data_IF_544355397475
#
_entry.id   IF_544355397475
#
_cell.length_a   1.000
_cell.length_b   1.000
_cell.length_c   1.000
_cell.angle_alpha   90.00
_cell.angle_beta   90.00
_cell.angle_gamma   90.00
#
_symmetry.space_group_name_H-M   'P 1'
#
loop_
_entity.id
_entity.type
_entity.pdbx_description
1 polymer ?
#
# COMPACT_ATOMS: atom_id res chain seq x y z
N UNK A 1 44.21 24.45 -42.59
CA UNK A 1 44.47 22.78 -41.81
C UNK A 1 43.95 22.93 -40.14
N UNK A 2 42.34 23.03 -40.14
CA UNK A 2 41.92 23.61 -38.72
C UNK A 2 40.31 22.73 -38.75
N UNK A 3 40.84 21.79 -38.94
CA UNK A 3 38.83 20.79 -38.87
C UNK A 3 37.98 21.45 -37.58
N UNK A 4 36.64 21.31 -38.83
CA UNK A 4 35.76 21.29 -38.01
C UNK A 4 35.37 20.02 -37.26
N UNK A 5 34.81 19.86 -35.82
CA UNK A 5 34.61 18.99 -35.81
C UNK A 5 33.08 19.78 -35.14
N UNK A 6 31.94 19.02 -35.89
CA UNK A 6 30.78 19.17 -35.54
C UNK A 6 30.32 18.05 -34.82
N UNK A 7 30.28 18.06 -33.17
CA UNK A 7 29.32 17.21 -32.16
C UNK A 7 28.24 17.11 -32.75
N UNK A 8 27.22 15.90 -32.60
CA UNK A 8 25.86 15.45 -32.90
C UNK A 8 24.94 15.94 -31.84
N UNK A 9 23.61 16.55 -32.60
CA UNK A 9 22.28 16.80 -31.49
C UNK A 9 22.21 15.46 -31.22
N UNK A 10 22.50 15.99 -29.70
CA UNK A 10 21.39 14.76 -28.75
C UNK A 10 19.95 15.07 -28.56
N UNK A 11 19.42 14.81 -29.76
CA UNK A 11 17.92 14.56 -29.49
C UNK A 11 17.27 13.52 -28.45
N UNK A 12 16.98 13.92 -27.32
CA UNK A 12 15.64 12.44 -26.42
C UNK A 12 15.17 14.48 -25.57
N UNK A 13 14.68 15.29 -25.98
CA UNK A 13 13.74 16.25 -25.01
C UNK A 13 12.56 15.36 -24.96
N UNK A 14 12.31 15.10 -23.95
CA UNK A 14 10.78 14.76 -22.87
C UNK A 14 10.32 15.95 -23.70
N UNK A 15 9.17 16.06 -24.11
CA UNK A 15 7.81 17.20 -24.80
C UNK A 15 7.01 17.13 -23.31
N UNK A 16 7.22 18.52 -22.52
CA UNK A 16 6.58 18.41 -21.66
C UNK A 16 5.07 19.33 -22.29
N UNK A 17 4.41 19.03 -22.02
CA UNK A 17 2.60 19.44 -22.76
C UNK A 17 2.11 20.47 -21.56
N UNK A 18 1.58 21.51 -21.85
CA UNK A 18 1.31 22.46 -20.92
C UNK A 18 -0.40 21.88 -21.02
N UNK A 19 -1.70 22.29 -20.18
CA UNK A 19 -3.08 22.00 -19.80
C UNK A 19 -3.55 22.84 -21.07
N UNK A 20 -2.66 24.02 -21.82
CA UNK A 20 -3.63 24.52 -22.72
C UNK A 20 -2.94 23.90 -24.12
N UNK A 21 -1.91 23.40 -24.47
CA UNK A 21 -1.91 22.59 -25.46
C UNK A 21 -3.00 21.44 -25.81
N UNK A 22 -3.38 20.66 -24.90
CA UNK A 22 -4.44 20.23 -24.66
C UNK A 22 -5.99 20.88 -25.89
N UNK A 23 -6.54 19.38 -26.08
CA UNK A 23 -7.79 19.98 -26.50
C UNK A 23 -9.05 20.85 -26.13
N UNK A 24 -9.10 21.98 -26.28
CA UNK A 24 -10.17 22.78 -25.22
C UNK A 24 -11.82 22.70 -25.93
N UNK A 25 -12.75 22.49 -24.80
CA UNK A 25 -13.74 22.41 -25.31
C UNK A 25 -14.72 23.40 -26.03
N UNK A 26 -14.36 24.61 -25.61
CA UNK A 26 -14.78 25.25 -26.88
C UNK A 26 -13.87 25.45 -28.40
N UNK A 27 -13.61 24.56 -28.92
CA UNK A 27 -12.98 24.01 -29.92
C UNK A 27 -13.98 22.67 -30.78
N UNK A 28 -14.43 22.30 -29.27
CA UNK A 28 -15.80 20.97 -29.71
C UNK A 28 -15.02 20.05 -30.05
N UNK A 29 -13.89 19.57 -29.69
CA UNK A 29 -12.89 18.01 -30.05
C UNK A 29 -13.83 16.80 -29.96
N UNK A 30 -13.44 16.12 -30.75
CA UNK A 30 -13.75 14.57 -31.21
C UNK A 30 -13.77 13.93 -29.95
N UNK A 31 -14.54 13.17 -29.56
CA UNK A 31 -14.43 11.78 -28.10
C UNK A 31 -13.33 11.61 -28.42
N UNK A 32 -13.17 10.95 -29.28
CA UNK A 32 -11.61 9.92 -29.45
C UNK A 32 -10.39 10.77 -28.95
N UNK A 33 -10.51 12.60 -29.55
CA UNK A 33 -9.55 12.95 -28.87
C UNK A 33 -9.54 13.91 -27.15
N UNK A 34 -10.45 13.56 -26.84
CA UNK A 34 -10.95 14.02 -25.61
C UNK A 34 -10.73 12.43 -24.66
N UNK A 35 -10.60 11.60 -25.07
CA UNK A 35 -10.36 10.15 -24.50
C UNK A 35 -9.00 10.00 -24.55
N UNK A 36 -8.19 9.91 -25.90
CA UNK A 36 -7.15 9.87 -25.99
C UNK A 36 -6.16 11.20 -24.83
N UNK A 37 -6.61 12.16 -24.71
CA UNK A 37 -6.14 13.23 -23.75
C UNK A 37 -6.53 12.58 -22.08
N UNK A 38 -7.38 12.15 -21.99
CA UNK A 38 -7.68 11.63 -20.17
C UNK A 38 -6.60 10.05 -20.39
N UNK A 39 -6.53 9.44 -21.20
CA UNK A 39 -5.67 8.39 -21.21
C UNK A 39 -3.93 9.15 -21.25
N UNK A 40 -3.53 10.16 -21.80
CA UNK A 40 -2.53 10.54 -21.45
C UNK A 40 -1.96 11.50 -19.87
N UNK A 41 -3.52 12.03 -19.53
CA UNK A 41 -3.80 12.20 -18.21
C UNK A 41 -3.77 11.29 -17.01
N UNK A 42 -3.52 9.78 -17.42
CA UNK A 42 -3.90 8.84 -16.53
C UNK A 42 -2.54 8.66 -15.46
N UNK A 43 -2.69 8.69 -14.36
CA UNK A 43 -1.41 8.51 -13.45
C UNK A 43 -1.28 7.07 -13.34
N UNK A 44 -0.21 6.98 -13.88
CA UNK A 44 0.62 5.22 -13.87
C UNK A 44 0.66 5.39 -12.26
N UNK A 45 0.30 4.13 -11.28
CA UNK A 45 0.39 4.16 -10.59
C UNK A 45 1.75 4.11 -9.71
N UNK A 46 1.50 4.89 -8.74
CA UNK A 46 2.60 5.23 -7.74
C UNK A 46 3.51 3.62 -7.59
N UNK A 47 4.57 3.48 -7.80
CA UNK A 47 5.05 2.87 -7.29
C UNK A 47 6.23 3.22 -6.33
N UNK A 48 6.45 2.70 -4.86
CA UNK A 48 7.16 3.66 -4.04
C UNK A 48 8.83 3.14 -3.92
N UNK A 49 9.15 4.28 -5.06
CA UNK A 49 10.93 3.62 -4.11
C UNK A 49 11.46 3.46 -6.15
N UNK A 50 10.56 4.22 -7.31
CA UNK A 50 11.29 4.21 -8.39
C UNK A 50 10.99 5.49 -9.24
N UNK A 51 11.97 6.26 -10.04
CA UNK A 51 12.18 7.63 -11.01
C UNK A 51 11.77 5.71 -12.28
N UNK A 52 10.42 6.62 -12.60
CA UNK A 52 9.94 6.23 -13.73
C UNK A 52 10.72 6.27 -14.99
N UNK A 53 11.18 5.20 -16.09
CA UNK A 53 11.01 5.51 -17.75
C UNK A 53 9.58 5.72 -18.65
N UNK A 54 9.29 7.34 -18.24
CA UNK A 54 8.58 7.92 -18.65
C UNK A 54 8.58 8.01 -20.73
N UNK A 55 8.45 7.03 -21.36
CA UNK A 55 8.53 7.27 -22.47
C UNK A 55 7.10 7.95 -23.21
N UNK A 56 6.40 8.51 -22.09
CA UNK A 56 4.71 9.40 -23.04
C UNK A 56 5.44 10.54 -22.76
N UNK A 57 4.72 11.86 -23.66
CA UNK A 57 4.62 13.19 -23.17
C UNK A 57 3.96 13.67 -21.39
N UNK A 58 4.64 13.93 -20.94
CA UNK A 58 4.40 14.60 -19.22
C UNK A 58 3.69 15.79 -19.56
N UNK A 59 2.25 16.05 -19.15
CA UNK A 59 1.44 16.93 -18.69
C UNK A 59 1.79 17.81 -17.45
N UNK A 60 2.12 19.13 -17.65
CA UNK A 60 2.37 20.16 -15.81
C UNK A 60 1.43 20.07 -15.33
N UNK A 61 1.42 19.49 -14.35
CA UNK A 61 0.19 19.94 -13.01
C UNK A 61 -0.51 20.82 -13.11
N UNK A 62 0.09 21.80 -13.42
CA UNK A 62 -1.01 22.90 -13.11
C UNK A 62 -1.87 22.98 -13.58
N UNK A 63 -3.41 23.35 -13.44
CA UNK A 63 -4.08 23.45 -14.30
C UNK A 63 -4.58 22.49 -14.60
N UNK A 64 -4.52 21.25 -14.67
CA UNK A 64 -5.07 20.01 -15.17
C UNK A 64 -6.29 19.66 -14.28
N UNK A 65 -6.42 19.97 -12.96
CA UNK A 65 -7.80 19.88 -11.88
C UNK A 65 -8.93 20.69 -12.28
N UNK A 66 -8.57 22.08 -12.99
CA UNK A 66 -9.45 22.77 -13.70
C UNK A 66 -10.02 22.32 -14.69
N UNK A 67 -8.95 21.51 -15.59
CA UNK A 67 -9.53 21.22 -17.01
C UNK A 67 -10.19 20.22 -17.01
N UNK A 68 -10.20 19.23 -15.93
CA UNK A 68 -10.79 17.72 -15.79
C UNK A 68 -12.40 18.25 -15.11
N UNK A 69 -12.05 19.15 -14.14
CA UNK A 69 -13.47 20.02 -13.83
C UNK A 69 -14.22 20.48 -14.67
N UNK A 70 -13.77 21.42 -15.88
CA UNK A 70 -14.20 21.62 -16.87
C UNK A 70 -14.90 20.55 -18.05
N UNK A 71 -14.60 19.42 -18.15
CA UNK A 71 -14.87 18.35 -19.36
C UNK A 71 -16.05 18.02 -18.05
N UNK A 72 -15.88 17.57 -16.72
CA UNK A 72 -16.98 17.23 -15.85
C UNK A 72 -18.14 17.79 -15.81
N UNK A 73 -17.72 19.23 -15.69
CA UNK A 73 -19.17 19.88 -16.24
C UNK A 73 -19.70 20.83 -17.17
N UNK A 74 -19.23 20.07 -18.81
CA UNK A 74 -19.15 19.99 -19.85
C UNK A 74 -20.61 19.23 -20.57
N UNK A 75 -21.69 19.90 -21.00
CA UNK A 75 -23.15 18.93 -21.76
C UNK A 75 -21.71 18.36 -22.15
N UNK A 76 -20.93 18.43 -23.43
CA UNK A 76 -20.82 17.72 -24.23
C UNK A 76 -21.67 17.70 -25.34
N UNK A 77 -22.60 18.90 -25.77
CA UNK A 77 -23.55 19.35 -26.61
C UNK A 77 -23.05 18.35 -28.00
N UNK A 78 -21.95 18.65 -28.53
CA UNK A 78 -21.88 18.27 -29.93
C UNK A 78 -21.35 16.83 -30.60
N UNK A 79 -21.44 15.95 -29.26
CA UNK A 79 -21.21 14.60 -29.32
C UNK A 79 -22.56 14.13 -29.24
N UNK A 80 -23.07 13.33 -30.23
CA UNK A 80 -24.14 12.70 -30.06
C UNK A 80 -24.52 11.62 -29.33
N UNK A 81 -23.63 10.95 -28.80
CA UNK A 81 -23.45 9.39 -28.20
C UNK A 81 -23.42 9.47 -27.01
N UNK A 82 -24.70 9.29 -26.02
CA UNK A 82 -24.84 9.70 -25.09
C UNK A 82 -23.85 8.89 -24.14
N UNK A 83 -23.59 7.11 -24.70
CA UNK A 83 -22.93 6.62 -23.56
C UNK A 83 -21.29 6.95 -24.02
N UNK A 84 -20.91 7.04 -24.90
CA UNK A 84 -19.64 8.19 -25.30
C UNK A 84 -19.53 9.26 -24.19
N UNK A 85 -20.56 10.07 -23.95
CA UNK A 85 -20.43 11.46 -23.02
C UNK A 85 -20.34 10.72 -21.67
N UNK A 86 -20.46 9.76 -21.29
CA UNK A 86 -20.50 9.06 -20.05
C UNK A 86 -19.73 8.04 -19.50
N UNK A 87 -18.90 7.72 -20.41
CA UNK A 87 -16.91 7.18 -20.80
C UNK A 87 -16.19 8.41 -20.68
N UNK A 88 -16.70 9.63 -21.46
CA UNK A 88 -15.62 11.05 -21.22
C UNK A 88 -15.77 11.57 -19.88
N UNK A 89 -16.83 11.27 -19.31
CA UNK A 89 -17.46 12.29 -17.81
C UNK A 89 -16.44 11.28 -16.61
N UNK A 90 -16.37 10.03 -17.18
CA UNK A 90 -16.30 8.70 -16.42
C UNK A 90 -14.72 9.11 -15.76
N UNK A 91 -14.06 8.79 -16.86
CA UNK A 91 -12.59 9.30 -17.09
C UNK A 91 -11.62 10.18 -16.67
N UNK A 92 -13.27 11.09 -16.75
CA UNK A 92 -12.29 12.59 -16.34
C UNK A 92 -12.75 13.13 -14.87
N UNK A 93 -13.47 12.33 -14.36
CA UNK A 93 -13.80 11.84 -12.78
C UNK A 93 -12.93 11.48 -12.20
N UNK A 94 -12.11 10.29 -12.80
CA UNK A 94 -11.56 9.27 -12.42
C UNK A 94 -9.84 9.92 -12.10
N UNK A 95 -9.81 10.65 -13.36
CA UNK A 95 -8.51 11.41 -13.68
C UNK A 95 -8.30 12.16 -12.54
N UNK A 96 -9.51 12.53 -11.96
CA UNK A 96 -9.16 13.87 -10.86
C UNK A 96 -9.40 13.41 -9.51
N UNK A 97 -9.94 12.13 -9.70
CA UNK A 97 -10.13 11.44 -8.26
C UNK A 97 -8.61 11.16 -7.81
N UNK A 98 -7.90 10.38 -8.84
CA UNK A 98 -6.64 9.72 -8.55
C UNK A 98 -5.75 10.96 -8.09
N UNK A 99 -5.71 12.28 -8.38
CA UNK A 99 -4.97 13.57 -8.17
C UNK A 99 -5.36 14.17 -6.50
N UNK A 100 -6.60 13.39 -6.32
CA UNK A 100 -7.60 13.95 -4.90
C UNK A 100 -6.66 13.68 -3.89
N UNK A 101 -5.57 12.81 -3.83
CA UNK A 101 -4.98 12.38 -2.41
C UNK A 101 -5.04 10.67 -2.22
N UNK A 102 -4.22 10.32 -1.77
CA UNK A 102 -4.31 8.45 -1.95
C UNK A 102 -5.66 7.92 -1.01
N UNK A 103 -6.03 9.09 -0.28
CA UNK A 103 -7.81 8.57 -0.19
C UNK A 103 -9.07 8.64 -0.62
N UNK A 104 -8.76 9.74 -1.67
CA UNK A 104 -9.72 9.55 -2.43
C UNK A 104 -9.69 9.19 -3.55
N UNK A 105 -8.56 8.46 -4.27
CA UNK A 105 -7.89 7.65 -4.90
C UNK A 105 -8.88 5.97 -5.35
N UNK A 106 -9.27 5.78 -6.19
CA UNK A 106 -10.08 4.57 -6.41
C UNK A 106 -9.32 3.12 -6.15
N UNK A 107 -10.66 2.09 -5.94
CA UNK A 107 -9.72 1.01 -6.15
C UNK A 107 -8.50 0.61 -6.77
N UNK A 108 -7.09 0.56 -6.30
CA UNK A 108 -6.36 -0.09 -7.40
C UNK A 108 -5.46 -1.22 -6.74
N UNK A 109 -4.79 -1.48 -7.69
CA UNK A 109 -3.69 -2.86 -7.22
C UNK A 109 -1.92 -1.61 -7.29
N UNK A 110 -1.19 -2.21 -6.05
CA UNK A 110 -0.19 -1.48 -5.90
C UNK A 110 0.72 -2.53 -5.80
N UNK A 111 2.43 -2.08 -6.61
CA UNK A 111 3.53 -2.61 -6.20
C UNK A 111 4.24 -2.05 -5.28
N UNK A 112 5.17 -2.95 -4.59
CA UNK A 112 5.86 -2.76 -3.38
C UNK A 112 6.79 -2.95 -3.78
N UNK A 113 8.17 -2.29 -3.65
CA UNK A 113 9.35 -2.90 -3.21
C UNK A 113 10.11 -3.03 -2.28
N UNK A 114 9.84 -4.06 -1.75
CA UNK A 114 10.61 -4.62 -0.34
C UNK A 114 12.22 -4.26 -0.36
N UNK A 115 12.96 -5.18 -1.45
CA UNK A 115 14.20 -4.88 -1.80
C UNK A 115 14.48 -4.96 -3.30
N UNK A 116 15.83 -5.31 -4.12
CA UNK A 116 15.74 -5.46 -5.45
C UNK A 116 15.00 -6.19 -5.82
N UNK A 117 14.53 -7.34 -5.44
CA UNK A 117 14.18 -9.08 -5.79
C UNK A 117 12.89 -8.97 -5.21
N UNK A 118 12.67 -8.27 -4.37
CA UNK A 118 11.34 -8.63 -4.15
C UNK A 118 10.34 -7.34 -4.11
N UNK A 119 9.36 -7.84 -5.01
CA UNK A 119 8.10 -6.53 -5.46
C UNK A 119 6.69 -7.51 -5.14
N UNK A 120 5.88 -6.91 -3.93
CA UNK A 120 4.64 -7.35 -3.37
C UNK A 120 3.45 -6.50 -4.40
N UNK A 121 2.83 -6.92 -4.64
CA UNK A 121 1.34 -6.72 -5.13
C UNK A 121 0.37 -6.49 -4.31
N UNK A 122 -0.03 -5.43 -3.77
CA UNK A 122 -1.47 -5.41 -3.21
C UNK A 122 -2.70 -4.61 -3.55
N UNK A 123 -3.68 -4.86 -3.36
CA UNK A 123 -4.90 -4.91 -3.91
C UNK A 123 -5.15 -3.23 -2.73
N UNK A 124 -5.90 -2.28 -3.22
CA UNK A 124 -6.30 -1.64 -1.91
C UNK A 124 -7.35 -0.74 -2.68
N UNK A 125 -8.39 -0.92 -1.71
CA UNK A 125 -10.00 -0.66 -1.90
C UNK A 125 -9.96 1.10 -2.11
N UNK A 126 -11.05 1.65 -3.09
CA UNK A 126 -11.29 3.40 -2.28
C UNK A 126 -12.01 3.19 -0.92
N UNK A 127 -11.18 3.60 -0.39
CA UNK A 127 -11.74 4.03 1.01
C UNK A 127 -13.01 4.76 0.96
N UNK A 128 -13.75 3.92 1.67
CA UNK A 128 -15.49 4.09 2.24
C UNK A 128 -15.49 3.74 3.23
N UNK A 129 -16.00 4.90 4.32
CA UNK A 129 -16.17 5.00 5.70
C UNK A 129 -15.04 4.98 6.61
N UNK A 130 -15.11 4.33 7.55
CA UNK A 130 -13.82 3.64 8.57
C UNK A 130 -12.82 2.70 8.16
N UNK A 131 -12.89 2.39 6.91
CA UNK A 131 -12.01 1.61 5.99
C UNK A 131 -10.31 1.82 6.42
N UNK A 132 -10.03 2.42 7.57
CA UNK A 132 -8.30 2.05 7.74
C UNK A 132 -7.59 1.36 7.04
N UNK A 133 -7.91 0.28 7.55
CA UNK A 133 -7.18 -1.17 7.49
C UNK A 133 -6.87 -1.46 5.84
N UNK A 134 -7.76 -0.93 5.28
CA UNK A 134 -7.38 -0.99 3.47
C UNK A 134 -6.56 -0.28 2.79
N UNK A 135 -5.75 0.45 3.37
CA UNK A 135 -4.72 1.06 2.59
C UNK A 135 -3.24 0.27 3.54
N UNK A 136 -2.50 0.45 2.69
CA UNK A 136 -0.69 -0.01 3.31
C UNK A 136 -0.39 1.56 3.85
N UNK A 137 0.68 1.57 5.18
CA UNK A 137 0.81 2.63 5.63
C UNK A 137 2.71 2.51 5.76
N UNK A 138 3.13 3.83 5.66
CA UNK A 138 4.66 3.91 5.72
C UNK A 138 5.40 3.13 6.51
N UNK A 139 4.76 2.90 7.38
CA UNK A 139 5.14 2.17 8.60
C UNK A 139 5.48 0.38 8.31
N UNK A 140 5.07 -0.05 7.69
CA UNK A 140 4.48 -1.48 6.49
C UNK A 140 5.88 -1.59 6.08
N UNK A 141 6.10 -0.21 4.92
CA UNK A 141 7.22 -0.59 3.56
C UNK A 141 8.16 -0.22 4.73
N UNK A 142 8.54 0.61 5.48
CA UNK A 142 9.85 0.55 6.26
C UNK A 142 9.97 -0.94 7.18
N UNK A 143 9.02 -1.22 7.73
CA UNK A 143 8.93 -2.57 8.93
C UNK A 143 9.79 -4.03 7.64
N UNK A 144 8.75 -3.89 6.82
CA UNK A 144 9.07 -5.42 5.61
C UNK A 144 10.56 -4.81 4.82
N UNK A 145 11.04 -4.17 4.39
CA UNK A 145 12.43 -3.29 4.29
C UNK A 145 13.41 -4.10 5.24
N UNK A 146 13.27 -3.55 6.55
CA UNK A 146 13.51 -4.35 7.52
C UNK A 146 14.00 -5.57 7.90
N UNK A 147 12.74 -6.41 7.01
CA UNK A 147 12.99 -7.87 7.80
C UNK A 147 13.71 -8.42 7.12
N UNK A 148 14.66 -8.01 6.02
CA UNK A 148 15.84 -8.98 5.34
C UNK A 148 17.12 -8.94 6.46
N UNK A 149 17.27 -7.95 7.37
CA UNK A 149 18.10 -7.70 8.24
C UNK A 149 17.96 -7.90 9.68
N UNK A 150 16.72 -8.38 10.03
CA UNK A 150 15.97 -8.37 11.09
C UNK A 150 16.14 -10.50 11.29
N UNK A 151 16.31 -11.08 10.61
CA UNK A 151 16.11 -12.25 9.69
C UNK A 151 17.19 -13.17 11.14
N UNK A 152 18.23 -12.29 11.41
CA UNK A 152 19.31 -13.18 12.35
C UNK A 152 18.68 -13.00 13.90
N UNK A 153 18.07 -12.08 13.79
CA UNK A 153 17.72 -11.53 15.35
C UNK A 153 16.20 -12.01 15.31
N UNK A 154 15.45 -11.99 15.13
CA UNK A 154 14.08 -12.31 15.22
C UNK A 154 13.73 -13.70 14.37
N UNK A 155 14.00 -14.31 13.42
CA UNK A 155 13.72 -15.90 13.00
C UNK A 155 13.94 -16.55 13.67
N UNK A 156 12.59 -17.41 14.42
CA UNK A 156 13.15 -18.35 14.84
C UNK A 156 13.17 -19.65 13.98
N UNK A 157 14.12 -20.76 14.05
CA UNK A 157 14.29 -22.04 12.85
C UNK A 157 13.20 -22.46 12.31
N UNK A 158 12.28 -22.54 13.56
CA UNK A 158 11.07 -23.77 13.66
C UNK A 158 9.93 -22.83 14.01
N UNK A 159 10.35 -21.47 14.36
CA UNK A 159 8.64 -20.83 14.22
C UNK A 159 7.58 -20.36 13.48
N UNK A 160 6.57 -20.26 13.91
CA UNK A 160 5.51 -19.90 13.53
C UNK A 160 5.56 -18.41 13.65
N UNK A 161 5.22 -17.29 12.53
CA UNK A 161 5.40 -15.99 12.66
C UNK A 161 3.48 -15.49 12.52
N UNK A 162 3.02 -14.67 13.33
CA UNK A 162 1.92 -13.71 13.58
C UNK A 162 2.32 -12.51 13.03
N UNK A 163 1.39 -12.08 12.44
CA UNK A 163 1.03 -10.49 12.03
C UNK A 163 -0.01 -9.98 12.97
N UNK A 164 -0.12 -9.14 13.78
CA UNK A 164 -1.15 -7.82 14.42
C UNK A 164 -1.45 -7.21 13.28
N UNK A 165 -2.85 -6.89 12.95
CA UNK A 165 -3.02 -5.72 12.72
C UNK A 165 -2.38 -5.89 11.11
N UNK A 166 -2.41 -6.58 10.30
CA UNK A 166 -1.86 -6.33 9.38
C UNK A 166 -2.35 -5.49 8.17
N UNK A 167 -3.41 -5.10 8.14
CA UNK A 167 -4.46 -4.52 7.33
C UNK A 167 -4.07 -5.36 5.63
N UNK A 168 -3.14 -4.47 4.87
CA UNK A 168 -3.21 -5.05 3.84
C UNK A 168 -2.20 -6.53 3.22
N UNK A 169 -1.29 -6.32 4.58
CA UNK A 169 -0.74 -7.95 4.82
C UNK A 169 0.77 -7.19 4.20
N UNK A 170 1.29 -6.25 3.75
CA UNK A 170 2.58 -6.48 3.29
C UNK A 170 3.74 -6.58 4.28
N UNK A 171 3.46 -6.93 5.75
CA UNK A 171 4.75 -7.12 5.94
C UNK A 171 4.45 -8.72 6.09
N UNK A 172 3.59 -9.35 6.82
CA UNK A 172 3.57 -10.81 6.99
C UNK A 172 3.90 -11.52 5.69
N UNK A 173 3.25 -10.65 4.65
CA UNK A 173 3.83 -11.35 3.02
C UNK A 173 5.31 -11.47 2.89
N UNK A 174 5.84 -10.22 3.08
CA UNK A 174 7.29 -10.25 2.94
C UNK A 174 7.98 -10.42 4.31
N UNK A 175 7.51 -11.39 5.08
CA UNK A 175 8.10 -12.05 6.14
C UNK A 175 8.20 -13.83 5.72
N UNK A 176 6.97 -13.94 4.95
CA UNK A 176 6.60 -15.28 4.19
C UNK A 176 7.92 -15.73 3.17
N UNK A 177 7.97 -14.65 2.47
CA UNK A 177 8.72 -14.65 1.57
C UNK A 177 10.23 -14.68 1.78
N UNK A 178 10.83 -13.49 2.75
CA UNK A 178 12.24 -13.37 2.87
C UNK A 178 12.80 -14.37 3.97
N UNK A 179 12.12 -14.57 4.87
CA UNK A 179 12.08 -15.77 5.82
C UNK A 179 12.09 -17.61 5.93
N UNK A 180 11.04 -17.11 4.54
CA UNK A 180 10.90 -19.10 4.08
C UNK A 180 9.86 -19.88 5.43
N UNK A 181 9.01 -18.48 6.12
CA UNK A 181 8.61 -18.87 7.29
C UNK A 181 6.73 -18.99 6.78
N UNK A 182 5.85 -19.72 7.95
CA UNK A 182 4.52 -20.16 7.95
C UNK A 182 4.07 -18.93 8.54
N UNK A 183 3.78 -17.63 7.92
CA UNK A 183 3.11 -17.13 8.52
C UNK A 183 1.45 -16.61 8.47
N UNK A 184 1.10 -16.11 9.82
CA UNK A 184 -0.84 -16.07 9.83
C UNK A 184 -0.94 -14.57 10.03
N UNK A 185 -1.26 -14.32 8.87
CA UNK A 185 -1.82 -12.78 9.14
C UNK A 185 -3.30 -12.33 9.13
N UNK A 186 -3.21 -11.23 10.69
CA UNK A 186 -4.48 -11.33 11.40
C UNK A 186 -5.26 -9.57 11.22
N UNK A 187 -6.16 -9.40 11.15
CA UNK A 187 -6.94 -8.41 11.39
C UNK A 187 -8.14 -8.38 11.83
N UNK A 188 -9.10 -7.27 11.51
CA UNK A 188 -11.21 -7.44 11.59
C UNK A 188 -11.76 -8.35 10.81
N UNK A 189 -12.85 -8.45 10.84
CA UNK A 189 -13.45 -9.11 10.62
C UNK A 189 -13.56 -8.56 8.69
N UNK A 190 -13.81 -7.50 8.69
CA UNK A 190 -13.95 -6.33 7.32
C UNK A 190 -12.66 -6.36 6.81
N UNK A 191 -11.89 -6.39 7.28
CA UNK A 191 -10.31 -6.51 6.96
C UNK A 191 -9.65 -7.84 5.69
N UNK A 192 -10.08 -8.79 7.19
CA UNK A 192 -9.73 -10.51 6.21
C UNK A 192 -9.81 -10.38 5.13
N UNK A 193 -11.06 -10.24 4.40
CA UNK A 193 -11.62 -10.86 2.87
C UNK A 193 -10.10 -10.15 2.07
N UNK A 194 -9.72 -8.57 2.31
CA UNK A 194 -9.10 -7.94 1.50
C UNK A 194 -7.82 -8.63 1.59
N UNK A 195 -7.12 -8.62 2.71
CA UNK A 195 -5.92 -9.59 3.18
C UNK A 195 -5.75 -11.14 2.52
N UNK A 196 -6.66 -11.99 2.61
CA UNK A 196 -6.84 -12.97 2.10
C UNK A 196 -6.27 -12.90 0.28
N UNK A 197 -6.93 -12.08 -0.41
CA UNK A 197 -7.32 -11.00 -1.67
C UNK A 197 -5.54 -11.18 -1.77
N UNK A 198 -5.20 -9.92 -0.86
CA UNK A 198 -3.19 -9.83 -0.98
C UNK A 198 -2.43 -11.06 -0.72
N UNK A 199 -3.02 -11.69 -0.08
CA UNK A 199 -1.98 -13.03 0.38
C UNK A 199 -1.93 -13.96 -0.93
N UNK A 200 -3.18 -14.23 -1.48
CA UNK A 200 -3.40 -14.89 -3.07
C UNK A 200 -3.04 -14.61 -4.61
N UNK A 201 -2.33 -13.22 -4.12
CA UNK A 201 -2.25 -12.29 -5.35
C UNK A 201 -0.62 -12.49 -4.96
N UNK A 202 0.15 -13.31 -4.05
CA UNK A 202 1.61 -13.05 -3.79
C UNK A 202 2.28 -15.05 -3.44
N UNK A 203 0.71 -15.49 -4.07
CA UNK A 203 1.42 -17.11 -3.63
C UNK A 203 2.41 -17.42 -4.18
N UNK A 204 2.02 -17.36 -5.34
CA UNK A 204 3.65 -18.05 -5.95
C UNK A 204 4.68 -17.31 -5.55
N UNK A 205 5.18 -16.62 -5.39
CA UNK A 205 6.44 -15.74 -4.83
C UNK A 205 6.45 -15.95 -3.25
N UNK A 206 5.35 -16.18 -2.50
CA UNK A 206 4.99 -16.81 -1.30
C UNK A 206 5.98 -18.70 -1.12
N UNK A 207 5.76 -19.53 -2.17
CA UNK A 207 6.02 -20.64 -2.53
C UNK A 207 7.34 -20.47 -3.09
N UNK A 208 7.65 -19.98 -4.23
CA UNK A 208 8.86 -19.81 -4.02
C UNK A 208 9.90 -19.48 -3.67
N UNK A 209 9.69 -19.08 -2.57
CA UNK A 209 10.55 -18.78 -1.41
C UNK A 209 10.73 -19.66 -0.09
N UNK A 210 10.04 -20.78 -0.30
CA UNK A 210 9.42 -21.65 0.69
C UNK A 210 9.05 -21.21 1.88
N UNK A 211 8.37 -20.37 1.95
CA UNK A 211 7.10 -19.58 3.03
C UNK A 211 5.82 -20.24 2.73
N UNK A 212 5.21 -19.69 3.78
CA UNK A 212 3.34 -20.32 3.40
C UNK A 212 2.91 -18.89 4.64
N UNK A 213 1.14 -18.62 4.03
CA UNK A 213 0.68 -17.62 4.53
C UNK A 213 -0.54 -17.51 4.59
N UNK A 214 -1.25 -17.81 5.91
CA UNK A 214 -2.58 -17.89 5.81
C UNK A 214 -2.99 -16.50 6.80
N UNK A 215 -4.44 -16.70 6.51
CA UNK A 215 -5.27 -15.11 6.96
C UNK A 215 -6.18 -15.82 8.34
N UNK A 216 -6.57 -14.95 8.75
CA UNK A 216 -7.63 -15.20 10.10
C UNK A 216 -7.93 -13.76 10.90
N UNK A 217 -9.20 -13.88 11.13
CA UNK A 217 -9.80 -12.98 12.37
C UNK A 217 -9.00 -13.01 13.48
N UNK A 218 -8.41 -12.19 13.90
CA UNK A 218 -8.00 -11.69 15.58
C UNK A 218 -8.37 -10.39 15.63
N UNK A 219 -9.32 -10.17 16.94
CA UNK A 219 -9.72 -9.39 17.50
C UNK A 219 -9.51 -8.72 18.50
N UNK A 220 -8.59 -7.90 18.72
CA UNK A 220 -7.52 -7.59 19.89
C UNK A 220 -8.45 -7.45 21.54
N UNK A 221 -10.00 -7.02 20.93
CA UNK A 221 -11.03 -6.65 22.20
C UNK A 221 -11.69 -8.32 22.65
N UNK A 222 -11.70 -9.07 21.81
CA UNK A 222 -11.99 -10.51 22.03
C UNK A 222 -11.10 -11.91 22.27
N UNK A 223 -11.00 -12.44 23.26
CA UNK A 223 -10.55 -12.83 23.83
C UNK A 223 -10.51 -14.43 23.29
N UNK A 224 -11.43 -14.67 22.47
CA UNK A 224 -12.16 -16.03 21.52
C UNK A 224 -11.66 -16.05 20.55
N UNK A 225 -10.81 -15.05 20.17
CA UNK A 225 -10.43 -14.92 18.81
C UNK A 225 -8.61 -15.00 18.60
N UNK A 226 -8.16 -15.46 19.81
CA UNK A 226 -6.95 -15.86 20.05
C UNK A 226 -6.49 -16.83 20.41
N UNK A 227 -5.37 -17.50 20.44
CA UNK A 227 -4.82 -18.82 20.52
C UNK A 227 -5.50 -18.97 22.11
N UNK A 228 -5.99 -20.55 22.33
CA UNK A 228 -6.46 -21.19 23.25
C UNK A 228 -5.67 -21.88 24.43
N UNK A 229 -4.78 -22.60 23.34
CA UNK A 229 -3.89 -23.53 24.02
C UNK A 229 -2.28 -23.03 23.37
N UNK A 230 -1.36 -23.57 23.99
CA UNK A 230 0.22 -23.22 24.08
C UNK A 230 0.57 -23.67 22.51
N UNK A 231 0.09 -25.17 22.13
CA UNK A 231 0.67 -25.35 21.02
C UNK A 231 0.14 -24.52 19.57
N UNK A 232 -0.50 -23.65 20.24
CA UNK A 232 -1.37 -22.75 18.77
C UNK A 232 -0.82 -21.61 18.94
N UNK A 233 0.07 -21.36 19.80
CA UNK A 233 1.03 -19.70 19.82
C UNK A 233 2.07 -19.52 18.59
N UNK A 234 2.68 -18.30 18.91
CA UNK A 234 3.44 -17.89 17.34
C UNK A 234 4.80 -17.50 18.42
N UNK A 235 5.75 -18.00 18.30
CA UNK A 235 7.32 -17.97 18.48
C UNK A 235 7.68 -15.95 17.99
N UNK A 236 7.15 -15.75 16.82
CA UNK A 236 7.49 -14.34 16.50
C UNK A 236 6.52 -13.79 16.44
N UNK A 237 6.08 -12.50 16.76
CA UNK A 237 4.95 -11.43 16.67
C UNK A 237 5.46 -10.19 16.00
N UNK A 238 5.01 -10.21 14.71
CA UNK A 238 5.09 -8.59 14.02
C UNK A 238 4.12 -7.57 14.01
N UNK A 239 4.13 -6.54 14.20
CA UNK A 239 3.55 -5.24 14.03
C UNK A 239 3.20 -3.89 13.41
N UNK A 240 2.86 -3.40 12.46
CA UNK A 240 2.98 -2.02 11.72
C UNK A 240 2.22 -0.84 11.99
N UNK A 241 2.43 0.18 12.86
CA UNK A 241 1.27 1.60 12.95
C UNK A 241 0.52 0.76 13.96
N UNK A 242 0.59 -0.18 15.04
CA UNK A 242 -0.47 -0.97 15.83
C UNK A 242 -1.90 0.31 16.67
N UNK A 243 -1.17 1.63 16.65
CA UNK A 243 -1.06 2.59 18.04
C UNK A 243 -1.66 3.61 17.53
N UNK A 244 -3.32 3.88 17.64
CA UNK A 244 -3.88 4.97 16.98
C UNK A 244 -5.01 5.38 17.73
N UNK A 245 -5.15 4.83 18.71
CA UNK A 245 -6.13 5.05 19.56
C UNK A 245 -5.81 4.85 20.72
N UNK A 246 -5.87 5.83 22.23
CA UNK A 246 -5.72 5.16 23.65
C UNK A 246 -5.88 3.67 24.20
N UNK A 247 -6.98 3.02 23.86
CA UNK A 247 -6.92 1.66 24.09
C UNK A 247 -5.64 0.74 23.26
N UNK A 248 -5.48 0.74 22.29
CA UNK A 248 -4.92 0.03 21.86
C UNK A 248 -3.29 -0.08 22.45
N UNK A 249 -2.80 0.02 23.22
CA UNK A 249 -1.91 0.03 24.33
C UNK A 249 -2.14 -1.35 25.06
N UNK A 250 -3.56 -1.45 25.68
CA UNK A 250 -3.52 -2.21 26.49
C UNK A 250 -4.34 -3.56 25.65
N UNK A 251 -5.07 -3.36 24.41
CA UNK A 251 -5.36 -4.31 23.65
C UNK A 251 -4.15 -5.26 23.20
N UNK A 252 -3.22 -4.68 22.50
CA UNK A 252 -2.31 -5.12 21.86
C UNK A 252 -1.11 -5.66 22.54
N UNK A 253 -0.75 -5.71 24.02
CA UNK A 253 -0.43 -6.30 24.96
C UNK A 253 -1.04 -7.56 25.35
N UNK A 254 -2.41 -7.26 25.48
CA UNK A 254 -2.98 -8.67 25.83
C UNK A 254 -3.06 -9.96 24.53
N UNK A 255 -2.85 -9.12 23.33
CA UNK A 255 -3.05 -9.69 22.07
C UNK A 255 -1.90 -10.63 21.82
N UNK A 256 -0.47 -9.87 21.77
CA UNK A 256 0.82 -10.28 22.35
C UNK A 256 0.74 -11.42 23.75
N UNK A 257 0.36 -10.95 24.42
CA UNK A 257 1.20 -12.32 26.02
C UNK A 257 0.25 -13.35 25.81
N UNK A 258 -1.09 -13.64 24.88
CA UNK A 258 -2.18 -14.75 24.56
C UNK A 258 -1.45 -15.32 23.40
N UNK A 259 -0.84 -14.73 22.63
CA UNK A 259 -0.18 -15.39 21.25
C UNK A 259 0.69 -15.76 21.31
N UNK A 260 1.90 -15.45 22.07
CA UNK A 260 3.22 -15.66 21.95
C UNK A 260 3.60 -16.83 22.55
N UNK A 261 4.28 -17.76 22.02
CA UNK A 261 5.06 -18.84 22.58
C UNK A 261 5.96 -18.68 24.18
N UNK A 262 5.61 -19.47 25.18
CA UNK A 262 6.69 -19.21 25.89
C UNK A 262 8.26 -20.15 25.75
N UNK A 263 8.68 -19.68 24.87
CA UNK A 263 10.28 -19.83 24.60
C UNK A 263 11.07 -19.15 24.52
N UNK A 264 12.36 -19.12 24.48
CA UNK A 264 13.68 -18.31 24.88
C UNK A 264 14.14 -17.51 23.80
N UNK A 265 13.12 -18.55 22.01
CA UNK A 265 13.38 -17.56 20.86
C UNK A 265 12.44 -16.66 20.71
N UNK A 266 11.61 -16.32 21.80
CA UNK A 266 10.32 -16.03 21.12
C UNK A 266 10.60 -14.38 21.10
N UNK A 267 9.88 -13.42 20.04
CA UNK A 267 10.22 -12.11 19.92
C UNK A 267 9.36 -11.63 19.41
N UNK A 268 9.31 -10.57 19.66
CA UNK A 268 8.07 -9.34 18.98
C UNK A 268 8.82 -7.99 18.69
N UNK A 269 8.19 -7.82 16.86
CA UNK A 269 8.54 -6.38 17.07
C UNK A 269 7.88 -5.89 16.34
N UNK A 270 7.38 -4.74 16.82
CA UNK A 270 6.71 -3.15 16.49
C UNK A 270 7.47 -2.28 15.89
N UNK A 271 6.90 -1.88 14.53
CA UNK A 271 7.33 -0.59 13.78
C UNK A 271 6.10 0.10 14.00
N UNK A 272 6.69 1.47 14.66
CA UNK A 272 5.61 2.67 14.96
C UNK A 272 6.14 4.14 14.38
N UNK A 273 5.52 4.69 13.43
CA UNK A 273 5.55 5.90 13.47
C UNK A 273 6.07 7.21 14.76
N UNK A 274 7.38 7.88 14.11
CA UNK A 274 7.03 8.90 15.14
C UNK A 274 6.12 10.22 14.77
N UNK A 275 4.89 9.90 15.70
CA UNK A 275 3.89 11.27 16.03
C UNK A 275 3.98 11.55 16.98
N UNK A 276 3.69 12.55 17.58
CA UNK A 276 3.74 13.47 18.95
C UNK A 276 2.48 13.27 19.24
N UNK A 277 1.41 12.92 18.87
CA UNK A 277 0.04 12.78 19.15
C UNK A 277 -0.03 11.71 19.96
N UNK A 278 0.93 10.38 19.70
CA UNK A 278 0.40 9.46 20.06
C UNK A 278 1.82 8.86 21.16
N UNK A 279 3.08 9.54 21.61
CA UNK A 279 3.90 9.61 22.13
C UNK A 279 3.33 9.09 23.38
N UNK A 280 2.58 9.43 24.50
CA UNK A 280 2.08 8.87 25.65
C UNK A 280 1.47 7.43 25.81
N UNK A 281 0.92 7.21 24.34
CA UNK A 281 0.46 5.79 24.09
C UNK A 281 1.40 4.59 23.69
N UNK A 282 2.63 5.03 23.39
CA UNK A 282 3.88 4.46 22.89
C UNK A 282 4.68 4.14 23.79
N UNK A 283 4.43 5.13 24.75
CA UNK A 283 5.33 5.02 25.97
C UNK A 283 4.86 4.26 26.97
N UNK A 284 3.36 4.44 27.27
CA UNK A 284 2.46 3.48 27.92
C UNK A 284 2.36 1.81 27.26
N UNK A 285 2.58 1.88 26.06
CA UNK A 285 3.08 0.29 25.46
C UNK A 285 4.24 0.04 25.92
N UNK A 286 5.39 0.47 25.80
CA UNK A 286 5.96 0.37 27.02
C UNK A 286 6.86 -0.51 28.07
N UNK A 287 6.01 0.35 29.09
CA UNK A 287 6.07 -0.05 29.65
C UNK A 287 4.95 -0.70 29.96
N UNK A 288 4.14 -1.27 29.63
CA UNK A 288 3.21 -2.10 29.79
C UNK A 288 3.87 -3.93 29.58
N UNK A 289 4.96 -3.79 28.56
CA UNK A 289 5.69 -4.70 27.81
C UNK A 289 6.61 -5.03 28.53
N UNK A 290 7.59 -4.26 29.13
CA UNK A 290 8.80 -4.03 30.49
C UNK A 290 8.11 -3.99 32.03
N UNK A 291 7.00 -3.94 32.10
CA UNK A 291 6.53 -4.31 33.47
C UNK A 291 6.35 -5.29 33.73
N UNK A 292 5.80 -6.17 32.74
CA UNK A 292 5.38 -8.24 32.73
C UNK A 292 6.61 -8.50 32.67
N UNK A 293 7.49 -8.70 33.77
CA UNK A 293 8.92 -9.78 33.75
C UNK A 293 7.92 -11.50 33.49
N UNK A 294 8.22 -11.49 32.05
CA UNK A 294 8.19 -13.16 31.62
C UNK A 294 8.14 -13.85 33.09
#
# INVERSE_FOLDING_TARGET
>A
MTDSDSGPAEGDRHTRLHVFDLPQLYQKPTADSLLETLDLLAETPYAFGHEQDQRQPVVEPAGVPRYLTSIIASSLDWIQDDEIKERIWNEASLRLSERSGRNAAPSQTRSFRVNETLVIQLHEPSLTGDNLGLKTWASSLLLARRLTTLKAEVACDKGRVLELGAGTGLVGISAACLWGASVVLTDLPDIVPNLAKNVSLNSDLILASGGEADTRVLDWSDESTMPQHESEKYHTIIAADPIYSPEHPYLLVNAIMSSLATDQCSRVVIEFPLREHYKPEQALLKSLLLDREC
#
